data_IF_610263004838
#
_entry.id   IF_610263004838
#
_cell.length_a   1.000
_cell.length_b   1.000
_cell.length_c   1.000
_cell.angle_alpha   90.00
_cell.angle_beta   90.00
_cell.angle_gamma   90.00
#
_symmetry.space_group_name_H-M   'P 1'
#
loop_
_entity.id
_entity.type
_entity.pdbx_description
1 polymer ?
#
# COMPACT_ATOMS: atom_id res chain seq x y z
N UNK A 1 30.72 -3.37 0.81
CA UNK A 1 29.55 -3.27 2.10
C UNK A 1 28.09 -3.16 1.54
N UNK A 2 27.39 -4.37 1.53
CA UNK A 2 26.02 -4.53 1.50
C UNK A 2 25.01 -3.91 2.17
N UNK A 3 23.94 -3.05 1.40
CA UNK A 3 22.67 -2.79 1.99
C UNK A 3 22.26 -3.74 2.68
N UNK A 4 21.60 -3.59 3.88
CA UNK A 4 20.72 -4.24 4.46
C UNK A 4 19.20 -4.03 3.98
N UNK A 5 18.65 -5.05 3.20
CA UNK A 5 17.17 -5.09 1.82
C UNK A 5 16.03 -5.92 3.14
N UNK A 6 15.16 -5.28 3.71
CA UNK A 6 14.38 -5.74 4.32
C UNK A 6 12.75 -6.08 3.81
N UNK A 7 12.11 -7.16 3.21
CA UNK A 7 11.52 -7.26 3.07
C UNK A 7 9.70 -7.53 3.83
N UNK A 8 9.03 -6.89 3.64
CA UNK A 8 7.48 -7.16 4.42
C UNK A 8 7.08 -7.73 3.57
N UNK A 9 5.94 -8.79 3.85
CA UNK A 9 5.10 -9.70 2.78
C UNK A 9 3.53 -9.32 3.93
N UNK A 10 2.44 -8.93 3.34
CA UNK A 10 1.03 -8.75 3.57
C UNK A 10 0.10 -9.49 3.04
N UNK A 11 -0.55 -10.38 3.02
CA UNK A 11 -1.75 -10.68 2.48
C UNK A 11 -2.92 -10.26 2.85
N UNK A 12 -4.01 -10.26 2.43
CA UNK A 12 -5.15 -9.40 2.56
C UNK A 12 -6.73 -9.81 2.28
N UNK A 13 -7.47 -10.63 2.42
CA UNK A 13 -8.71 -11.02 1.84
C UNK A 13 -9.71 -10.04 2.41
N UNK A 14 -10.25 -9.08 1.23
CA UNK A 14 -11.34 -8.28 1.46
C UNK A 14 -12.36 -8.88 0.39
N UNK A 15 -13.91 -8.75 1.32
CA UNK A 15 -14.88 -9.37 0.55
C UNK A 15 -15.36 -8.04 0.02
N UNK A 16 -14.82 -7.22 -1.17
CA UNK A 16 -15.19 -6.62 -2.43
C UNK A 16 -15.11 -6.36 -3.29
N UNK A 17 -15.35 -6.23 -4.45
CA UNK A 17 -14.63 -6.12 -6.09
C UNK A 17 -13.62 -5.62 -6.24
N UNK A 18 -12.51 -7.12 -6.73
CA UNK A 18 -11.12 -6.59 -7.13
C UNK A 18 -11.07 -5.21 -7.68
N UNK A 19 -11.99 -4.65 -8.71
CA UNK A 19 -11.26 -3.46 -9.38
C UNK A 19 -11.95 -2.25 -8.27
N UNK A 20 -13.04 -2.35 -7.68
CA UNK A 20 -12.86 -1.63 -6.72
C UNK A 20 -12.02 -1.67 -5.60
N UNK A 21 -11.77 -2.49 -5.10
CA UNK A 21 -10.31 -2.74 -4.32
C UNK A 21 -9.21 -1.59 -4.77
N UNK A 22 -8.96 -1.87 -6.60
CA UNK A 22 -8.01 -1.96 -6.64
C UNK A 22 -7.94 -0.13 -7.00
N UNK A 23 -9.19 0.63 -7.19
CA UNK A 23 -9.30 1.98 -7.77
C UNK A 23 -9.32 2.40 -6.21
N UNK A 24 -9.19 2.17 -5.32
CA UNK A 24 -9.51 2.44 -3.77
C UNK A 24 -7.50 3.18 -3.36
N UNK A 25 -6.50 1.48 -4.03
CA UNK A 25 -5.47 1.91 -3.69
C UNK A 25 -4.73 3.03 -4.55
N UNK A 26 -5.50 3.32 -5.91
CA UNK A 26 -4.46 3.95 -6.96
C UNK A 26 -5.14 5.78 -6.42
N UNK A 27 -6.66 5.41 -5.76
CA UNK A 27 -6.96 6.85 -5.35
C UNK A 27 -6.10 7.79 -4.40
N UNK A 28 -4.74 8.02 -4.83
CA UNK A 28 -3.88 8.83 -3.83
C UNK A 28 -4.70 10.12 -2.64
N UNK A 29 -5.17 10.55 -3.68
CA UNK A 29 -6.03 12.05 -3.55
C UNK A 29 -6.96 11.71 -1.85
N UNK A 30 -7.85 10.77 -2.34
CA UNK A 30 -9.09 10.02 -1.24
C UNK A 30 -8.41 9.29 -0.51
N UNK A 31 -7.16 9.10 -0.57
CA UNK A 31 -6.71 8.25 1.16
C UNK A 31 -7.38 8.86 2.13
N UNK A 32 -7.22 9.95 2.68
CA UNK A 32 -7.91 10.92 3.58
C UNK A 32 -9.32 10.68 4.16
N UNK A 33 -10.20 10.08 3.03
CA UNK A 33 -11.26 9.65 3.42
C UNK A 33 -12.22 8.23 4.16
N UNK A 34 -10.69 7.46 3.82
CA UNK A 34 -10.91 6.29 4.15
C UNK A 34 -9.91 5.30 5.05
N UNK A 35 -8.95 6.52 5.08
CA UNK A 35 -7.44 6.27 6.01
C UNK A 35 -7.52 7.23 6.84
N UNK A 36 -7.57 6.61 8.28
CA UNK A 36 -7.34 7.41 9.61
C UNK A 36 -6.00 7.42 9.70
N UNK A 37 -5.54 8.66 10.35
CA UNK A 37 -4.54 9.37 10.95
C UNK A 37 -3.60 8.53 11.82
N UNK A 38 -2.60 8.06 12.19
CA UNK A 38 -1.73 6.98 12.92
C UNK A 38 -0.61 8.06 13.91
N UNK A 39 0.26 7.42 14.40
CA UNK A 39 1.80 8.28 14.71
C UNK A 39 2.77 8.40 13.39
N UNK A 40 2.11 7.18 12.50
CA UNK A 40 2.94 7.46 11.47
C UNK A 40 2.26 7.40 10.00
N UNK A 41 1.68 8.04 9.49
CA UNK A 41 0.33 8.66 8.38
C UNK A 41 -0.58 9.14 8.90
N UNK A 42 -0.38 10.90 8.42
CA UNK A 42 -0.92 12.12 8.60
C UNK A 42 -1.61 12.42 7.66
N UNK A 43 -2.03 11.84 5.79
CA UNK A 43 -2.01 11.59 5.12
C UNK A 43 -1.52 12.29 4.28
N UNK A 44 -1.94 11.89 3.36
CA UNK A 44 -1.63 11.77 1.43
C UNK A 44 -1.34 13.88 1.06
N UNK A 45 -0.68 14.57 0.49
CA UNK A 45 -0.84 15.54 0.03
C UNK A 45 0.26 15.80 -1.11
N UNK A 46 -0.03 17.24 -1.64
CA UNK A 46 0.93 17.19 -2.98
C UNK A 46 1.02 16.18 -3.86
N UNK A 47 -0.35 15.82 -4.19
CA UNK A 47 -0.53 14.72 -5.57
C UNK A 47 -0.13 15.41 -6.78
N UNK A 48 0.38 15.01 -7.75
CA UNK A 48 0.97 15.85 -9.24
C UNK A 48 -0.35 15.89 -9.74
N UNK A 49 -0.88 14.75 -10.08
CA UNK A 49 -2.01 14.29 -11.27
C UNK A 49 -3.23 13.49 -10.48
N UNK A 50 -4.50 13.61 -11.10
CA UNK A 50 -5.72 12.90 -10.85
C UNK A 50 -6.27 13.41 -12.32
N UNK A 51 -6.90 12.08 -13.09
CA UNK A 51 -5.86 10.70 -12.62
C UNK A 51 -4.92 9.98 -12.18
N UNK A 52 -3.95 9.34 -11.13
CA UNK A 52 -3.07 8.44 -11.18
C UNK A 52 -2.51 8.43 -12.22
N UNK A 53 -1.31 8.53 -12.68
CA UNK A 53 -0.23 8.20 -14.06
C UNK A 53 1.19 7.44 -13.01
N UNK A 54 1.62 6.74 -14.31
CA UNK A 54 2.95 6.10 -13.90
C UNK A 54 3.77 7.73 -14.00
N UNK A 55 4.90 8.16 -13.14
CA UNK A 55 5.58 9.67 -12.56
C UNK A 55 4.60 10.43 -11.59
N UNK A 56 3.03 9.86 -11.26
CA UNK A 56 2.65 10.64 -10.40
C UNK A 56 3.25 11.12 -9.09
N UNK A 57 3.42 11.84 -8.26
CA UNK A 57 3.98 12.39 -7.29
C UNK A 57 2.94 12.46 -6.11
N UNK A 58 3.74 12.10 -5.03
CA UNK A 58 2.92 12.79 -3.51
C UNK A 58 3.94 12.62 -2.25
N UNK A 59 3.31 13.34 -1.49
CA UNK A 59 3.88 13.39 0.07
C UNK A 59 3.04 13.39 1.37
N UNK A 60 3.85 11.97 1.80
CA UNK A 60 3.49 11.51 3.21
C UNK A 60 4.07 12.61 4.54
N UNK A 61 3.70 13.49 5.15
CA UNK A 61 4.05 14.31 6.21
C UNK A 61 3.91 13.06 7.80
N UNK A 62 4.97 13.10 8.72
CA UNK A 62 4.76 12.14 9.95
C UNK A 62 5.36 12.78 10.93
N UNK A 63 5.69 12.84 12.11
CA UNK A 63 6.38 13.49 13.05
C UNK A 63 8.37 12.53 13.19
N UNK A 64 8.09 11.85 12.66
CA UNK A 64 8.90 10.57 12.18
C UNK A 64 10.52 11.18 10.78
N UNK A 65 9.68 11.64 9.64
CA UNK A 65 10.19 11.85 8.77
C UNK A 65 8.74 12.20 7.73
N UNK A 66 9.43 12.56 6.07
CA UNK A 66 8.61 12.56 5.27
C UNK A 66 8.67 11.44 4.34
N UNK A 67 7.72 11.13 3.42
CA UNK A 67 8.19 10.08 2.15
C UNK A 67 7.61 11.17 0.89
N UNK A 68 8.52 10.66 0.27
CA UNK A 68 8.77 11.51 -1.57
C UNK A 68 8.08 10.37 -2.26
N UNK A 69 6.91 10.38 -2.03
CA UNK A 69 5.98 8.74 -3.36
C UNK A 69 5.90 9.69 -4.64
N UNK A 70 6.47 8.12 -5.20
CA UNK A 70 5.68 8.46 -6.90
C UNK A 70 5.55 7.11 -7.41
N UNK A 71 4.45 6.87 -8.10
CA UNK A 71 3.77 6.08 -9.15
C UNK A 71 5.21 5.40 -10.12
N UNK A 72 5.82 4.55 -9.83
CA UNK A 72 6.63 4.16 -10.96
C UNK A 72 5.73 2.88 -11.74
N UNK A 73 5.08 1.93 -11.57
CA UNK A 73 4.08 0.98 -12.22
C UNK A 73 3.08 0.96 -11.88
N UNK A 74 2.33 1.24 -12.93
CA UNK A 74 0.32 0.99 -12.93
C UNK A 74 0.20 0.08 -14.14
N UNK A 75 -1.08 -1.24 -13.41
CA UNK A 75 -1.39 -1.90 -14.83
C UNK A 75 -2.83 -2.34 -14.27
N UNK A 76 -3.63 -1.48 -14.61
CA UNK A 76 -5.29 -1.69 -14.65
C UNK A 76 -5.67 -3.38 -14.89
N UNK A 77 -5.17 -4.11 -15.85
CA UNK A 77 -5.59 -4.90 -16.63
C UNK A 77 -5.31 -6.38 -15.36
N UNK A 78 -3.53 -6.21 -14.78
CA UNK A 78 -3.25 -7.05 -14.29
C UNK A 78 -3.26 -6.71 -12.34
N UNK A 79 -4.40 -5.56 -12.31
CA UNK A 79 -4.68 -4.59 -11.39
C UNK A 79 -3.71 -4.71 -10.04
N UNK A 80 -2.42 -3.87 -11.04
CA UNK A 80 -0.61 -3.82 -10.14
C UNK A 80 -0.49 -2.51 -10.32
N UNK A 81 0.01 -2.21 -8.89
CA UNK A 81 0.62 -0.81 -8.79
C UNK A 81 1.90 -0.94 -8.26
N UNK A 82 2.77 0.07 -7.99
CA UNK A 82 4.38 -0.07 -7.63
C UNK A 82 4.51 1.30 -7.21
N UNK A 83 5.30 1.72 -6.33
CA UNK A 83 5.83 2.66 -5.62
C UNK A 83 6.87 3.25 -5.06
N UNK A 84 8.13 3.77 -5.24
CA UNK A 84 9.06 4.60 -4.76
C UNK A 84 8.82 5.72 -3.94
N UNK A 85 9.24 5.41 -2.81
CA UNK A 85 8.59 6.48 -1.83
C UNK A 85 9.86 6.47 -0.10
N UNK A 86 11.34 7.19 -1.16
CA UNK A 86 12.51 7.61 -0.15
C UNK A 86 11.76 8.22 1.00
N UNK A 87 11.68 7.72 1.84
CA UNK A 87 11.96 8.44 3.38
C UNK A 87 12.95 9.26 3.82
N UNK A 88 13.45 10.33 4.24
CA UNK A 88 13.71 11.34 4.91
C UNK A 88 13.19 11.56 6.55
N UNK A 89 14.08 10.82 7.48
CA UNK A 89 13.91 10.99 8.72
C UNK A 89 14.37 12.44 9.08
N UNK A 90 13.49 12.67 10.61
CA UNK A 90 13.83 14.04 11.15
C UNK A 90 15.01 14.21 11.19
N UNK A 91 16.35 12.93 11.46
CA UNK A 91 17.73 13.55 11.85
C UNK A 91 18.79 13.53 10.33
N UNK A 92 17.72 13.71 9.12
CA UNK A 92 18.55 13.76 8.12
C UNK A 92 18.84 12.51 7.56
N UNK A 93 18.53 10.86 7.64
CA UNK A 93 18.56 9.88 7.45
C UNK A 93 17.38 9.52 6.41
N UNK A 94 18.32 9.06 5.35
CA UNK A 94 16.81 8.56 4.11
C UNK A 94 17.03 6.90 3.84
N UNK A 95 15.86 6.25 3.78
CA UNK A 95 15.22 5.02 3.71
C UNK A 95 15.16 4.93 2.53
N UNK A 96 15.15 4.07 1.50
CA UNK A 96 14.88 3.88 0.52
C UNK A 96 13.69 2.70 0.60
N UNK A 97 12.44 3.01 -0.23
CA UNK A 97 11.34 2.23 0.19
C UNK A 97 10.93 2.01 -1.27
N UNK A 98 10.39 0.81 -1.51
CA UNK A 98 9.88 0.42 -2.61
C UNK A 98 8.43 -0.66 -2.17
N UNK A 99 7.21 -0.14 -2.51
CA UNK A 99 6.26 -0.87 -2.44
C UNK A 99 5.43 -1.68 -3.46
N UNK A 100 4.98 -2.14 -3.73
CA UNK A 100 4.12 -2.91 -4.82
C UNK A 100 3.03 -3.74 -4.25
N UNK A 101 2.51 -3.74 -4.92
CA UNK A 101 0.84 -4.04 -4.51
C UNK A 101 0.15 -4.49 -5.72
N UNK A 102 -0.58 -5.93 -5.17
CA UNK A 102 -1.20 -6.41 -6.10
C UNK A 102 -2.62 -6.76 -5.98
N UNK A 103 -3.87 -6.47 -6.54
CA UNK A 103 -5.34 -7.31 -6.60
C UNK A 103 -5.84 -8.64 -7.41
N UNK A 104 -5.87 -9.30 -6.75
CA UNK A 104 -6.60 -10.93 -7.30
C UNK A 104 -7.91 -11.21 -7.37
N UNK A 105 -8.32 -12.32 -7.46
CA UNK A 105 -9.74 -13.06 -7.40
C UNK A 105 -9.65 -13.35 -6.57
N UNK A 106 -10.40 -13.60 -5.71
CA UNK A 106 -10.58 -14.77 -4.58
C UNK A 106 -11.48 -16.22 -5.57
N UNK A 107 -11.13 -16.31 -6.67
CA UNK A 107 -11.74 -18.04 -6.81
C UNK A 107 -11.70 -19.03 -6.31
N UNK A 108 -12.31 -19.14 -5.17
CA UNK A 108 -12.69 -20.42 -4.27
C UNK A 108 -13.31 -21.21 -5.39
N UNK A 109 -12.62 -22.21 -6.35
CA UNK A 109 -13.25 -22.86 -7.27
C UNK A 109 -14.42 -22.90 -7.66
N UNK A 110 -14.48 -21.96 -9.21
CA UNK A 110 -15.99 -22.71 -9.58
C UNK A 110 -15.08 -23.38 -11.12
N UNK A 111 -15.03 -24.47 -11.01
CA UNK A 111 -15.29 -25.97 -11.47
C UNK A 111 -17.02 -26.16 -12.02
N UNK A 112 -17.44 -25.79 -12.78
CA UNK A 112 -18.78 -25.78 -13.35
C UNK A 112 -20.20 -24.84 -13.13
N UNK A 113 -20.33 -24.35 -14.27
CA UNK A 113 -20.59 -23.02 -14.22
C UNK A 113 -22.75 -23.01 -13.29
N UNK A 114 -22.83 -21.98 -12.66
CA UNK A 114 -24.10 -21.61 -12.67
C UNK A 114 -23.78 -20.29 -12.28
N UNK A 115 -24.32 -19.25 -13.21
CA UNK A 115 -24.50 -17.60 -13.20
C UNK A 115 -25.46 -17.47 -11.77
N UNK A 116 -25.17 -17.43 -10.75
CA UNK A 116 -25.80 -17.41 -9.70
C UNK A 116 -25.71 -15.14 -9.38
N UNK A 117 -26.73 -14.75 -9.53
CA UNK A 117 -26.91 -13.23 -9.36
C UNK A 117 -26.81 -13.50 -7.86
N UNK A 118 -25.32 -12.98 -7.38
CA UNK A 118 -25.19 -12.77 -5.97
C UNK A 118 -23.77 -13.34 -5.38
N UNK A 119 -23.32 -13.71 -6.44
CA UNK A 119 -21.53 -14.05 -5.64
C UNK A 119 -21.39 -12.72 -5.20
N UNK A 120 -20.66 -12.89 -3.57
CA UNK A 120 -19.77 -11.42 -3.11
C UNK A 120 -18.55 -11.60 -3.96
N UNK A 121 -18.47 -10.86 -5.07
CA UNK A 121 -16.92 -10.78 -5.60
C UNK A 121 -15.82 -10.68 -4.35
N UNK A 122 -14.87 -11.28 -4.25
CA UNK A 122 -13.85 -11.25 -2.88
C UNK A 122 -12.77 -11.17 -4.09
N UNK A 123 -12.35 -10.76 -3.09
CA UNK A 123 -10.18 -10.21 -3.59
C UNK A 123 -9.32 -10.67 -2.49
N UNK A 124 -8.24 -10.46 -3.16
CA UNK A 124 -6.76 -10.36 -1.90
C UNK A 124 -5.85 -9.48 -2.64
N UNK A 125 -5.56 -8.63 -1.98
CA UNK A 125 -4.56 -8.07 -1.85
C UNK A 125 -3.05 -8.54 -1.37
N UNK A 126 -2.42 -8.36 -2.23
CA UNK A 126 -1.10 -9.11 -2.30
C UNK A 126 0.02 -7.51 -1.56
N UNK A 127 0.47 -6.98 -1.02
CA UNK A 127 1.45 -5.91 -0.41
C UNK A 127 2.54 -6.25 0.13
N UNK A 128 3.65 -5.90 -1.25
CA UNK A 128 5.41 -6.13 -0.54
C UNK A 128 5.94 -4.70 -0.50
N UNK A 129 6.51 -4.89 0.80
CA UNK A 129 7.50 -3.63 1.01
C UNK A 129 8.66 -3.52 1.37
N UNK A 130 9.66 -3.19 0.36
CA UNK A 130 11.10 -3.34 0.01
C UNK A 130 11.96 -2.36 0.96
N UNK A 131 12.23 -2.33 2.10
CA UNK A 131 13.01 -1.15 3.03
C UNK A 131 14.60 -1.23 2.69
N UNK A 132 15.45 -0.08 2.18
CA UNK A 132 16.87 -0.45 1.77
C UNK A 132 17.79 0.81 2.63
N UNK A 133 17.87 -0.03 3.91
CA UNK A 133 18.79 0.56 4.95
C UNK A 133 20.36 0.90 4.59
N UNK A 134 20.76 2.21 4.49
CA UNK A 134 22.16 2.19 4.42
C UNK A 134 22.52 1.86 5.36
N UNK A 135 24.17 1.22 5.42
CA UNK A 135 24.69 0.01 6.19
C UNK A 135 25.06 0.84 7.61
N UNK A 136 24.90 1.85 8.15
CA UNK A 136 24.92 2.80 9.46
C UNK A 136 23.59 2.33 10.14
N UNK A 137 22.93 2.46 9.44
CA UNK A 137 20.98 1.98 10.35
C UNK A 137 21.05 0.47 10.74
N UNK A 138 21.97 -0.36 10.83
CA UNK A 138 21.97 -1.81 10.95
C UNK A 138 21.32 -1.63 12.00
N UNK A 139 22.23 -0.82 13.66
CA UNK A 139 21.67 -1.02 14.76
C UNK A 139 20.16 -0.72 15.00
N UNK A 140 19.44 -0.47 14.18
CA UNK A 140 18.00 0.05 14.55
C UNK A 140 17.16 -0.46 13.17
N UNK A 141 17.58 -1.13 12.62
CA UNK A 141 16.71 -1.54 11.07
C UNK A 141 15.62 -2.21 11.56
N UNK A 142 15.83 -3.13 12.74
CA UNK A 142 14.48 -4.01 13.27
C UNK A 142 13.51 -3.15 13.41
N UNK A 143 13.78 -1.88 14.95
CA UNK A 143 13.09 -1.54 15.35
C UNK A 143 12.04 -0.68 14.12
N UNK A 144 12.62 -0.16 13.08
CA UNK A 144 12.16 0.61 12.03
C UNK A 144 11.34 -0.03 11.27
N UNK A 145 11.90 -1.38 11.00
CA UNK A 145 11.13 -2.51 10.08
C UNK A 145 9.98 -3.08 11.09
N UNK A 146 10.10 -2.98 12.05
CA UNK A 146 8.99 -3.41 13.09
C UNK A 146 7.47 -2.48 12.86
N UNK A 147 8.30 -0.82 12.98
CA UNK A 147 7.29 -0.20 12.72
C UNK A 147 6.70 -0.43 11.60
N UNK A 148 7.43 -0.43 10.28
CA UNK A 148 7.28 -0.55 9.08
C UNK A 148 5.41 -1.62 9.07
N UNK A 149 6.03 -2.61 9.24
CA UNK A 149 5.13 -3.79 9.61
C UNK A 149 3.57 -3.30 10.00
N UNK A 150 3.64 -2.87 11.75
CA UNK A 150 2.73 -2.58 12.09
C UNK A 150 1.61 -1.54 11.14
N UNK A 151 2.33 -0.53 10.11
CA UNK A 151 1.52 0.35 9.93
C UNK A 151 1.07 -0.08 8.55
N UNK A 152 1.49 -1.13 8.13
CA UNK A 152 1.06 -1.55 7.05
C UNK A 152 -0.28 -2.53 7.59
N UNK A 153 -0.10 -3.40 8.45
CA UNK A 153 -0.91 -3.95 8.82
C UNK A 153 -2.15 -3.32 9.36
N UNK A 154 -2.05 -2.30 9.96
CA UNK A 154 -3.34 -1.30 10.08
C UNK A 154 -3.38 -0.82 8.72
N UNK A 155 -2.99 0.22 7.96
CA UNK A 155 -3.60 0.27 6.57
C UNK A 155 -4.48 -0.84 5.51
N UNK A 156 -3.82 -1.98 5.59
CA UNK A 156 -4.76 -2.84 5.25
C UNK A 156 -5.79 -3.73 5.71
N UNK A 157 -6.11 -3.58 7.47
CA UNK A 157 -7.19 -3.63 8.13
C UNK A 157 -8.11 -2.30 7.58
N UNK A 158 -7.42 -1.29 7.44
CA UNK A 158 -8.53 -0.55 7.44
C UNK A 158 -9.23 0.11 5.68
N UNK A 159 -8.26 -0.49 5.31
CA UNK A 159 -8.81 -0.53 3.80
C UNK A 159 -10.02 -1.94 3.70
N UNK A 160 -9.82 -2.89 4.10
CA UNK A 160 -10.95 -4.15 4.36
C UNK A 160 -12.13 -3.88 5.04
N UNK A 161 -11.75 -2.97 6.03
CA UNK A 161 -12.75 -2.83 6.70
C UNK A 161 -14.12 -1.20 5.88
N UNK A 162 -13.36 -0.52 5.32
CA UNK A 162 -13.92 0.56 4.45
C UNK A 162 -14.73 0.17 3.29
N UNK A 163 -14.18 -0.91 2.67
CA UNK A 163 -14.62 -1.30 1.34
C UNK A 163 -15.64 -2.56 1.88
N UNK A 164 -15.53 -3.01 3.06
CA UNK A 164 -16.46 -4.15 3.61
C UNK A 164 -17.67 -3.51 4.08
N UNK A 165 -17.63 -2.21 4.52
CA UNK A 165 -18.52 -1.46 4.77
C UNK A 165 -19.60 -1.04 4.08
N UNK A 166 -19.15 -0.86 2.41
CA UNK A 166 -19.67 -0.33 1.29
C UNK A 166 -20.26 -1.35 0.57
N UNK A 167 -19.98 -2.62 0.59
CA UNK A 167 -20.64 -3.88 0.29
C UNK A 167 -21.82 -4.15 0.79
N UNK A 168 -22.20 -3.58 1.89
CA UNK A 168 -23.17 -4.32 2.76
C UNK A 168 -24.82 -2.87 2.73
#
# INVERSE_FOLDING_TARGET
MTPDVRTIRVSTPIAADPDAVFALIIDLPGYNDWLPTSSAYKGTTEVTDTPIVVGTKYIERSPSGTRYGEVCELDHVQRHVAFKQPMRLIFGLEIRIRVDMKVSDTTAGAAQGIHLSGVHLSSVVDRTVTLDFPWYMFPVAGVISGQFEQEIKRTMSEMRKYLENQAT
#
